data_IF_793645389120
#
_entry.id   IF_793645389120
#
_cell.length_a   1.000
_cell.length_b   1.000
_cell.length_c   1.000
_cell.angle_alpha   90.00
_cell.angle_beta   90.00
_cell.angle_gamma   90.00
#
_symmetry.space_group_name_H-M   'P 1'
#
loop_
_entity.id
_entity.type
_entity.pdbx_description
1 polymer ?
#
# COMPACT_ATOMS: atom_id res chain seq x y z
N UNK A 1 19.33 7.55 7.24
CA UNK A 1 18.60 8.20 6.16
C UNK A 1 17.62 7.48 5.59
N UNK A 2 16.32 7.20 6.32
CA UNK A 2 15.40 5.84 5.85
C UNK A 2 14.52 5.89 4.30
N UNK A 3 14.22 5.48 4.03
CA UNK A 3 13.79 5.18 2.52
C UNK A 3 12.63 6.15 2.05
N UNK A 4 12.57 7.13 1.04
CA UNK A 4 11.60 7.83 0.58
C UNK A 4 10.37 7.06 0.01
N UNK A 5 9.07 7.91 0.27
CA UNK A 5 7.44 7.25 0.11
C UNK A 5 7.51 6.74 -1.50
N UNK A 6 8.61 8.01 -2.51
CA UNK A 6 8.95 7.21 -3.87
C UNK A 6 9.33 5.59 -4.13
N UNK A 7 10.65 5.50 -3.22
CA UNK A 7 11.58 4.57 -3.17
C UNK A 7 10.34 3.36 -2.33
N UNK A 8 9.82 3.41 -1.58
CA UNK A 8 8.75 2.65 -0.74
C UNK A 8 7.72 1.93 -1.89
N UNK A 9 7.04 2.85 -2.41
CA UNK A 9 6.20 3.06 -3.34
C UNK A 9 6.55 1.63 -4.37
N UNK A 10 8.25 2.33 -5.48
CA UNK A 10 8.63 1.42 -6.64
C UNK A 10 9.18 -0.10 -5.71
N UNK A 11 9.18 -0.10 -4.48
CA UNK A 11 9.59 -1.32 -3.70
C UNK A 11 8.51 -2.54 -3.51
N UNK A 12 7.46 -1.69 -3.66
CA UNK A 12 6.35 -2.91 -3.39
C UNK A 12 5.55 -3.27 -4.53
N UNK A 13 6.00 -2.22 -5.66
CA UNK A 13 5.55 -2.78 -7.32
C UNK A 13 6.48 -3.67 -7.77
N UNK A 14 8.01 -3.19 -7.42
CA UNK A 14 9.24 -4.56 -8.13
C UNK A 14 8.78 -6.12 -7.25
N UNK A 15 8.25 -5.83 -6.22
CA UNK A 15 8.26 -7.13 -5.42
C UNK A 15 6.66 -7.98 -5.55
N UNK A 16 6.15 -7.27 -5.40
CA UNK A 16 4.08 -7.65 -5.23
C UNK A 16 3.79 -7.66 -7.07
N UNK A 17 3.79 -6.88 -7.74
CA UNK A 17 3.90 -7.00 -9.30
C UNK A 17 4.15 -8.42 -9.70
N UNK A 18 5.01 -8.88 -10.02
CA UNK A 18 5.21 -10.05 -10.84
C UNK A 18 4.66 -11.16 -10.10
N UNK A 19 4.64 -11.47 -9.41
CA UNK A 19 3.88 -13.09 -8.08
C UNK A 19 2.47 -12.20 -7.94
N UNK A 20 1.91 -11.19 -8.68
CA UNK A 20 0.41 -11.19 -8.46
C UNK A 20 -0.54 -11.96 -9.43
N UNK A 21 -1.15 -12.57 -9.09
CA UNK A 21 -1.92 -13.90 -9.90
C UNK A 21 -3.61 -13.24 -9.85
N UNK A 22 -4.11 -12.43 -8.96
CA UNK A 22 -5.52 -11.84 -9.06
C UNK A 22 -6.00 -10.55 -9.59
N UNK A 23 -6.34 -10.59 -10.95
CA UNK A 23 -7.18 -9.58 -10.88
C UNK A 23 -6.21 -8.74 -11.95
N UNK A 24 -6.39 -7.48 -12.10
CA UNK A 24 -4.91 -6.28 -12.46
C UNK A 24 -4.92 -5.70 -11.32
N UNK A 25 -3.75 -5.89 -10.85
CA UNK A 25 -2.48 -5.50 -9.92
C UNK A 25 -2.78 -3.97 -9.62
N UNK A 26 -3.08 -3.50 -8.44
CA UNK A 26 -3.52 -1.83 -8.10
C UNK A 26 -2.77 -1.55 -6.97
N UNK A 27 -2.60 -0.34 -6.63
CA UNK A 27 -1.65 -0.14 -6.05
C UNK A 27 -2.61 1.42 -6.02
N UNK A 28 -3.49 1.80 -4.73
CA UNK A 28 -3.79 2.83 -4.40
C UNK A 28 -3.03 3.73 -3.15
N UNK A 29 -1.89 4.32 -4.30
CA UNK A 29 -1.36 5.84 -3.63
C UNK A 29 -2.20 7.41 -3.47
N UNK A 30 -3.26 7.12 -3.52
CA UNK A 30 -3.85 8.88 -3.70
C UNK A 30 -3.82 9.51 -2.45
N UNK A 31 -3.75 8.52 -1.43
CA UNK A 31 -3.23 8.65 0.15
C UNK A 31 -1.80 8.39 0.22
N UNK A 32 -1.06 9.01 1.14
CA UNK A 32 -0.02 8.74 1.77
C UNK A 32 -0.50 8.12 3.15
N UNK A 33 -0.54 6.57 4.05
CA UNK A 33 -0.42 6.42 5.13
C UNK A 33 0.58 6.04 5.82
N UNK A 34 1.25 6.49 6.86
CA UNK A 34 1.95 6.14 7.37
C UNK A 34 2.65 6.86 8.71
N UNK A 35 3.50 6.04 9.61
CA UNK A 35 3.37 6.76 10.81
C UNK A 35 4.84 6.79 10.92
N UNK A 36 5.91 6.86 12.24
CA UNK A 36 6.81 7.02 11.98
C UNK A 36 8.50 6.07 11.68
N UNK A 37 7.67 4.60 11.64
CA UNK A 37 8.30 3.93 11.46
C UNK A 37 7.78 3.06 9.64
N UNK A 38 6.68 3.03 9.25
CA UNK A 38 6.38 2.70 7.91
C UNK A 38 5.10 3.55 7.12
N UNK A 39 5.76 3.32 5.49
CA UNK A 39 4.85 3.55 4.73
C UNK A 39 3.43 2.49 4.43
N UNK A 40 2.28 2.26 4.22
CA UNK A 40 1.53 1.80 4.66
C UNK A 40 1.05 1.96 2.62
N UNK A 41 0.24 0.61 2.22
CA UNK A 41 -0.01 0.82 0.56
C UNK A 41 -1.30 -0.35 0.86
N UNK A 42 -2.03 0.50 -0.03
CA UNK A 42 -3.31 -0.54 -0.45
C UNK A 42 -3.07 -1.03 -1.50
N UNK A 43 -2.59 -2.70 -1.82
CA UNK A 43 -2.31 -3.25 -2.71
C UNK A 43 -3.43 -4.21 -2.78
N UNK A 44 -3.94 -4.30 -4.32
CA UNK A 44 -4.99 -5.38 -4.50
C UNK A 44 -5.47 -5.23 -6.06
N UNK A 45 -6.39 -6.11 -6.57
CA UNK A 45 -7.28 -5.70 -7.62
C UNK A 45 -7.40 -4.78 -8.17
N UNK A 46 -7.46 -3.39 -8.90
CA UNK A 46 -8.09 -2.84 -10.01
C UNK A 46 -9.27 -3.21 -9.74
N UNK A 47 -10.09 -4.16 -10.25
CA UNK A 47 -11.40 -4.10 -10.26
C UNK A 47 -11.81 -4.05 -8.88
N UNK A 48 -11.50 -5.02 -7.65
CA UNK A 48 -12.07 -4.22 -6.56
C UNK A 48 -11.28 -3.35 -5.61
N UNK A 49 -10.45 -3.14 -6.04
CA UNK A 49 -10.41 -1.20 -5.49
C UNK A 49 -10.68 0.19 -6.31
N UNK A 50 -10.94 0.18 -7.68
CA UNK A 50 -11.56 1.03 -8.40
C UNK A 50 -13.37 0.41 -8.83
N UNK A 51 -13.28 0.04 -9.31
CA UNK A 51 -14.52 -0.95 -9.89
C UNK A 51 -15.65 -0.92 -8.91
N UNK A 52 -15.21 -1.79 -7.48
CA UNK A 52 -15.96 -2.27 -6.29
C UNK A 52 -16.44 -3.47 -6.48
N UNK A 53 -15.91 -4.35 -7.19
CA UNK A 53 -15.84 -5.61 -7.46
C UNK A 53 -15.62 -6.45 -6.52
N UNK A 54 -16.71 -6.72 -5.69
CA UNK A 54 -16.18 -7.52 -4.13
C UNK A 54 -15.83 -9.43 -5.01
N UNK A 55 -16.04 -9.93 -6.00
CA UNK A 55 -15.40 -10.59 -6.33
C UNK A 55 -14.09 -11.01 -6.17
N UNK A 56 -13.52 -10.16 -6.82
CA UNK A 56 -11.82 -10.05 -6.02
C UNK A 56 -11.32 -9.14 -5.15
N UNK A 57 -11.71 -9.60 -3.97
CA UNK A 57 -11.67 -9.33 -2.47
C UNK A 57 -10.90 -10.36 -1.39
N UNK A 58 -9.41 -10.41 -1.72
CA UNK A 58 -8.25 -10.89 -1.01
C UNK A 58 -8.83 -10.24 0.08
N UNK A 59 -8.67 -11.35 1.41
CA UNK A 59 -8.48 -11.01 2.65
C UNK A 59 -6.50 -11.24 3.05
N UNK A 60 -6.24 -9.88 2.87
CA UNK A 60 -5.31 -9.88 3.24
C UNK A 60 -4.74 -8.54 4.20
N UNK A 61 -3.82 -8.83 4.82
CA UNK A 61 -2.75 -7.63 5.67
C UNK A 61 -2.90 -6.66 4.53
N UNK A 62 -2.69 -5.64 5.37
CA UNK A 62 -1.83 -4.10 4.33
C UNK A 62 -0.77 -4.02 4.17
N UNK A 63 0.22 -4.46 3.04
CA UNK A 63 1.46 -4.16 2.46
C UNK A 63 1.71 -2.72 3.20
N UNK A 64 2.96 -2.76 3.90
CA UNK A 64 3.98 -2.05 4.63
C UNK A 64 5.32 -2.04 4.11
N UNK A 65 5.97 -0.76 4.04
CA UNK A 65 7.41 -0.69 4.14
C UNK A 65 8.16 0.34 5.17
N UNK A 66 9.09 -0.75 5.86
CA UNK A 66 9.79 -0.02 6.62
C UNK A 66 10.75 1.18 6.53
N UNK A 67 10.71 2.08 6.74
CA UNK A 67 11.37 3.47 6.23
C UNK A 67 12.87 3.21 6.88
N UNK A 68 13.45 2.91 7.77
CA UNK A 68 14.77 2.22 8.18
C UNK A 68 15.80 1.83 6.98
N UNK A 69 14.76 1.09 6.67
CA UNK A 69 15.96 -0.30 5.73
C UNK A 69 15.16 -0.58 4.44
N UNK A 70 13.55 -0.22 4.13
CA UNK A 70 13.12 -0.27 3.11
C UNK A 70 12.63 -1.76 3.00
N UNK A 71 12.60 -2.57 3.92
CA UNK A 71 12.23 -3.81 4.11
C UNK A 71 10.32 -4.17 3.89
N UNK A 72 9.78 -5.15 2.88
CA UNK A 72 8.41 -5.48 2.63
C UNK A 72 7.78 -6.23 3.96
N UNK A 73 6.60 -5.75 4.28
CA UNK A 73 6.21 -6.47 5.69
C UNK A 73 4.57 -6.14 5.14
N UNK A 74 3.71 -7.24 6.14
CA UNK A 74 2.47 -7.11 5.74
C UNK A 74 1.69 -7.23 7.50
N UNK A 75 1.20 -6.26 7.68
CA UNK A 75 0.02 -5.79 8.72
C UNK A 75 -1.30 -6.00 8.85
N UNK A 76 -2.00 -6.42 9.96
CA UNK A 76 -3.59 -6.38 9.79
C UNK A 76 -4.18 -4.94 9.71
N UNK A 77 -4.77 -4.73 9.04
CA UNK A 77 -5.56 -3.73 8.42
C UNK A 77 -5.96 -2.94 10.10
N UNK A 78 -6.72 -3.71 10.82
CA UNK A 78 -7.13 -3.47 11.97
C UNK A 78 -5.79 -2.74 13.00
N UNK A 79 -4.63 -3.12 13.37
CA UNK A 79 -3.59 -2.73 13.40
C UNK A 79 -2.92 -1.41 13.21
N UNK A 80 -3.00 -1.29 12.10
CA UNK A 80 -2.82 0.58 10.99
C UNK A 80 -3.97 0.99 11.76
N UNK A 81 -5.03 0.57 11.47
CA UNK A 81 -6.71 1.76 11.97
C UNK A 81 -6.58 1.95 13.01
N UNK A 82 -6.49 1.12 14.08
CA UNK A 82 -6.24 1.46 15.38
C UNK A 82 -5.30 2.11 15.86
N UNK A 83 -3.86 2.20 15.35
CA UNK A 83 -2.77 2.86 15.76
C UNK A 83 -3.05 4.33 15.73
N UNK A 84 -2.77 5.22 16.60
CA UNK A 84 -2.98 6.71 16.84
C UNK A 84 -1.74 7.30 16.23
N UNK A 85 -0.77 6.99 15.83
CA UNK A 85 0.64 7.43 15.16
C UNK A 85 0.13 7.70 13.50
N UNK A 86 -0.76 6.91 13.39
CA UNK A 86 -1.06 6.55 11.72
C UNK A 86 -1.61 8.04 11.37
N UNK A 87 -0.81 8.58 10.28
CA UNK A 87 -1.29 10.04 9.83
C UNK A 87 -1.40 9.63 7.91
N UNK A 88 -2.57 10.62 7.58
CA UNK A 88 -3.19 10.46 6.35
C UNK A 88 -2.56 11.43 5.70
N UNK A 89 -2.11 11.93 4.54
CA UNK A 89 -1.87 12.48 3.67
C UNK A 89 -2.20 12.32 2.07
N UNK A 90 -2.79 13.89 0.97
CA UNK A 90 -2.84 13.39 -0.02
C UNK A 90 -1.10 13.20 -0.48
N UNK A 91 -1.02 12.22 -1.29
CA UNK A 91 -0.22 12.11 -2.17
C UNK A 91 -0.12 13.14 -3.17
N UNK A 92 0.82 14.46 -3.25
CA UNK A 92 0.75 15.58 -4.68
C UNK A 92 1.19 14.38 -5.60
N UNK A 93 1.64 12.87 -6.29
CA UNK A 93 2.13 12.80 -7.21
C UNK A 93 1.54 11.55 -7.61
N UNK A 94 -0.11 11.04 -7.23
CA UNK A 94 -0.20 9.24 -6.96
C UNK A 94 -0.15 9.06 -8.71
N UNK A 95 0.10 8.00 -8.45
CA UNK A 95 -0.09 7.29 -9.87
C UNK A 95 -1.46 6.41 -10.09
N UNK A 96 -2.05 6.25 -8.90
CA UNK A 96 -3.79 6.06 -9.31
C UNK A 96 -4.28 7.60 -9.92
N UNK A 97 -4.85 7.04 -10.71
CA UNK A 97 -6.10 8.11 -11.05
C UNK A 97 -7.53 7.94 -11.60
N UNK A 98 -8.47 8.77 -10.87
CA UNK A 98 -9.96 8.06 -10.91
C UNK A 98 -10.17 7.62 -12.40
#
# INVERSE_FOLDING_TARGET
MGVTYEQARQNIRDVLQPEWRWGTFCLDDRTIVENDEVFVFNVGARELLVDRDLSYAVASGVSVVYKDDGRLGALPSTMVATDPTVRIRPNPSPTMHD
#
